data_IF_872357285364
#
_entry.id   IF_872357285364
#
_cell.length_a   1.000
_cell.length_b   1.000
_cell.length_c   1.000
_cell.angle_alpha   90.00
_cell.angle_beta   90.00
_cell.angle_gamma   90.00
#
_symmetry.space_group_name_H-M   'P 1'
#
loop_
_entity.id
_entity.type
_entity.pdbx_description
1 polymer ?
#
# COMPACT_ATOMS: atom_id res chain seq x y z
N UNK A 1 -0.40 8.20 8.18
CA UNK A 1 -1.09 9.10 7.04
C UNK A 1 -0.36 8.44 5.85
N UNK A 2 0.92 8.85 5.39
CA UNK A 2 1.74 8.50 4.06
C UNK A 2 2.09 7.14 3.87
N UNK A 3 2.25 6.49 5.25
CA UNK A 3 2.75 4.96 4.60
C UNK A 3 1.09 4.33 4.59
N UNK A 4 0.39 4.49 5.23
CA UNK A 4 -1.37 4.14 5.24
C UNK A 4 -1.55 4.29 3.41
N UNK A 5 -1.06 5.25 3.06
CA UNK A 5 -1.64 5.82 1.99
C UNK A 5 -0.70 4.68 0.53
N UNK A 6 0.09 4.42 0.94
CA UNK A 6 1.10 4.11 -0.18
C UNK A 6 0.46 2.46 0.03
N UNK A 7 -0.14 1.89 1.57
CA UNK A 7 -0.74 0.81 1.49
C UNK A 7 -2.29 0.59 0.74
N UNK A 8 -2.58 1.61 0.22
CA UNK A 8 -3.81 1.95 -0.12
C UNK A 8 -3.55 2.01 -1.42
N UNK A 9 -2.58 2.74 -2.19
CA UNK A 9 -1.91 2.88 -3.34
C UNK A 9 -1.89 1.01 -4.12
N UNK A 10 -1.46 -0.02 -2.84
CA UNK A 10 -0.89 -1.36 -3.00
C UNK A 10 -2.13 -2.31 -2.81
N UNK A 11 -3.87 -1.17 -2.70
CA UNK A 11 -4.76 -2.41 -2.67
C UNK A 11 -4.73 -3.44 -1.35
N UNK A 12 -4.38 -2.77 -0.51
CA UNK A 12 -4.59 -3.84 0.84
C UNK A 12 -3.54 -4.66 0.62
N UNK A 13 -2.87 -5.29 -0.69
CA UNK A 13 -1.85 -6.21 -0.85
C UNK A 13 -0.49 -6.54 0.06
N UNK A 14 0.07 -5.05 0.23
CA UNK A 14 1.07 -5.37 1.16
C UNK A 14 0.33 -5.31 2.54
N UNK A 15 0.77 -5.73 3.44
CA UNK A 15 1.08 -5.01 5.11
C UNK A 15 2.46 -4.75 5.32
N UNK A 16 2.23 -3.72 6.40
CA UNK A 16 3.48 -3.05 7.10
C UNK A 16 3.71 -3.32 8.28
N UNK A 17 4.87 -3.89 8.82
CA UNK A 17 5.33 -5.22 10.40
C UNK A 17 4.97 -3.39 11.38
N UNK A 18 5.19 -1.79 10.96
CA UNK A 18 4.90 -0.67 12.22
C UNK A 18 4.11 -1.24 12.95
N UNK A 19 2.91 -1.78 12.85
CA UNK A 19 1.48 -2.12 13.36
C UNK A 19 1.49 -3.36 14.19
N UNK A 20 3.10 -4.33 14.56
CA UNK A 20 2.82 -5.00 15.12
C UNK A 20 2.96 -4.62 16.96
N UNK A 21 2.80 -5.49 17.32
CA UNK A 21 3.01 -5.25 18.93
C UNK A 21 4.12 -4.85 19.61
N UNK A 22 5.44 -5.60 18.51
CA UNK A 22 6.88 -4.95 18.53
C UNK A 22 6.94 -4.23 17.30
N UNK A 23 7.08 -2.93 16.77
CA UNK A 23 6.98 -2.48 15.48
C UNK A 23 8.24 -2.78 14.90
N UNK A 24 7.73 -2.98 13.77
CA UNK A 24 9.37 -2.95 12.84
C UNK A 24 8.84 -1.96 11.65
N UNK A 25 9.45 -1.25 11.67
CA UNK A 25 9.16 0.00 10.67
C UNK A 25 9.49 -0.22 9.73
N UNK A 26 10.60 -0.80 9.38
CA UNK A 26 11.17 -1.04 7.80
C UNK A 26 10.67 -2.52 6.96
N UNK A 27 9.87 -3.26 7.54
CA UNK A 27 9.08 -4.74 7.44
C UNK A 27 8.06 -4.06 7.15
N UNK A 28 7.67 -4.68 5.30
CA UNK A 28 6.32 -4.74 4.69
C UNK A 28 6.21 -6.44 4.09
N UNK A 29 5.58 -6.92 3.97
CA UNK A 29 5.11 -8.43 3.55
C UNK A 29 4.06 -8.27 2.63
N UNK A 30 3.56 -9.41 1.56
CA UNK A 30 2.52 -9.35 1.00
C UNK A 30 1.42 -10.25 2.17
N UNK A 31 0.22 -10.02 2.01
CA UNK A 31 -0.83 -10.04 2.81
C UNK A 31 -1.67 -10.92 2.43
N UNK A 32 -1.69 -11.31 1.65
CA UNK A 32 -2.45 -12.29 0.62
C UNK A 32 -2.07 -13.88 0.34
N UNK A 33 -2.72 -14.63 -0.03
CA UNK A 33 -2.79 -16.26 -0.04
C UNK A 33 -1.79 -15.97 -1.68
N UNK A 34 -1.15 -17.20 -1.47
CA UNK A 34 -0.74 -17.29 -3.39
C UNK A 34 -1.90 -17.88 -4.20
N UNK A 35 -1.59 -17.05 -5.54
CA UNK A 35 -2.58 -16.72 -6.49
C UNK A 35 -3.38 -16.28 -6.48
N UNK A 36 -4.13 -15.07 -5.47
CA UNK A 36 -4.65 -14.25 -5.50
C UNK A 36 -4.93 -12.99 -6.25
N UNK A 37 -5.32 -12.82 -7.40
CA UNK A 37 -5.53 -12.39 -8.14
C UNK A 37 -4.47 -10.54 -7.87
N UNK A 38 -5.34 -10.26 -6.75
CA UNK A 38 -4.97 -8.68 -6.53
C UNK A 38 -3.38 -8.93 -6.48
N UNK A 39 -2.79 -9.55 -6.32
CA UNK A 39 -1.20 -9.77 -6.09
C UNK A 39 -0.57 -9.49 -7.63
N UNK A 40 -1.25 -9.69 -8.51
CA UNK A 40 -1.03 -10.20 -10.25
C UNK A 40 -1.50 -8.68 -10.80
N UNK A 41 -2.27 -8.27 -9.88
CA UNK A 41 -2.82 -7.13 -11.33
C UNK A 41 -2.05 -5.57 -10.24
N UNK A 42 -1.47 -6.10 -8.85
CA UNK A 42 -0.18 -4.97 -8.39
C UNK A 42 0.90 -4.91 -8.60
N UNK A 43 1.22 -6.09 -9.19
CA UNK A 43 2.49 -6.47 -9.92
C UNK A 43 2.68 -6.04 -11.18
N UNK A 44 1.58 -6.15 -12.12
CA UNK A 44 1.35 -5.32 -13.28
C UNK A 44 1.21 -4.37 -13.32
N UNK A 45 0.55 -3.37 -12.43
CA UNK A 45 0.91 -1.92 -11.79
C UNK A 45 2.47 -1.27 -11.80
N UNK A 46 3.04 -1.79 -10.85
CA UNK A 46 4.18 -1.65 -10.64
C UNK A 46 5.41 -1.76 -11.86
N UNK A 47 4.88 -2.92 -12.37
CA UNK A 47 6.04 -2.58 -13.63
C UNK A 47 5.54 -1.95 -14.93
N UNK A 48 4.37 -1.31 -14.80
CA UNK A 48 3.92 -0.18 -15.82
C UNK A 48 4.34 0.95 -14.65
N UNK A 49 4.41 1.51 -14.03
CA UNK A 49 5.21 2.30 -13.20
C UNK A 49 6.41 2.22 -13.39
N UNK A 50 6.95 1.38 -13.12
CA UNK A 50 8.35 1.41 -13.23
C UNK A 50 9.35 1.93 -14.81
N UNK A 51 8.20 1.52 -16.00
CA UNK A 51 8.26 2.34 -17.27
C UNK A 51 8.13 3.75 -17.30
N UNK A 52 7.74 4.01 -16.61
CA UNK A 52 6.80 5.79 -16.55
C UNK A 52 7.41 6.39 -15.33
N UNK A 53 8.32 7.08 -15.00
CA UNK A 53 8.76 7.85 -14.10
C UNK A 53 8.28 8.71 -14.16
N UNK A 54 8.02 9.32 -12.67
CA UNK A 54 7.37 10.09 -11.93
C UNK A 54 5.57 9.18 -11.52
N UNK A 55 5.39 7.88 -11.75
CA UNK A 55 4.12 7.54 -11.52
C UNK A 55 4.59 6.49 -10.46
N UNK A 56 3.45 5.97 -9.29
CA UNK A 56 3.64 5.01 -7.97
C UNK A 56 3.50 5.51 -7.03
N UNK A 57 3.74 4.39 -6.20
CA UNK A 57 3.23 4.99 -5.24
C UNK A 57 3.80 6.09 -4.16
N UNK A 58 3.38 6.96 -3.98
CA UNK A 58 4.35 7.93 -3.32
C UNK A 58 4.46 9.32 -4.16
N UNK A 59 4.17 8.96 -5.32
CA UNK A 59 4.09 10.29 -6.31
C UNK A 59 3.18 11.08 -6.49
N UNK A 60 1.66 10.89 -5.72
CA UNK A 60 0.56 11.31 -5.54
C UNK A 60 0.68 12.23 -4.20
N UNK A 61 0.68 13.47 -3.90
CA UNK A 61 0.53 14.56 -3.02
C UNK A 61 -0.02 13.47 -1.79
N UNK A 62 0.29 12.60 -0.88
CA UNK A 62 -0.63 12.29 -0.04
C UNK A 62 -1.45 13.31 1.09
N UNK A 63 -0.99 14.60 1.09
CA UNK A 63 -2.02 15.42 1.75
C UNK A 63 -3.34 15.76 1.15
N UNK A 64 -3.55 15.42 0.00
CA UNK A 64 -4.75 15.67 -1.08
C UNK A 64 -6.13 15.03 -0.26
N UNK A 65 -7.26 15.51 0.17
CA UNK A 65 -8.40 15.01 0.67
C UNK A 65 -9.04 13.56 0.47
N UNK A 66 -8.97 13.18 -0.54
CA UNK A 66 -8.92 11.95 -1.48
C UNK A 66 -7.56 11.00 -0.78
N UNK A 67 -6.60 11.46 -0.84
CA UNK A 67 -5.81 10.19 -0.79
C UNK A 67 -5.59 9.85 1.15
N UNK A 68 -6.21 10.90 2.18
CA UNK A 68 -6.12 11.21 3.39
C UNK A 68 -7.77 10.45 3.41
N UNK A 69 -8.41 10.41 2.87
CA UNK A 69 -9.10 9.17 2.52
C UNK A 69 -9.17 7.80 3.09
N UNK A 70 -8.51 7.57 2.04
CA UNK A 70 -8.12 6.22 1.03
C UNK A 70 -7.02 5.81 2.44
N UNK A 71 -6.16 6.46 2.54
CA UNK A 71 -5.09 6.20 3.91
C UNK A 71 -5.72 5.46 5.18
N UNK A 72 -6.80 6.79 5.62
CA UNK A 72 -8.08 6.07 7.33
C UNK A 72 -8.79 4.77 6.40
N UNK A 73 -9.40 5.31 5.31
CA UNK A 73 -10.25 3.36 5.20
C UNK A 73 -9.27 2.01 4.86
N UNK A 74 -7.74 2.30 5.04
CA UNK A 74 -6.69 1.21 4.76
C UNK A 74 -6.31 0.57 6.21
N UNK A 75 -6.09 1.57 6.77
CA UNK A 75 -6.04 1.93 8.72
C UNK A 75 -7.19 1.02 8.89
N UNK A 76 -8.42 1.00 8.51
CA UNK A 76 -9.29 0.36 8.99
C UNK A 76 -9.43 -1.10 9.00
N UNK A 77 -8.80 -1.36 7.69
CA UNK A 77 -8.92 -2.40 7.27
C UNK A 77 -7.89 -3.18 7.87
N UNK A 78 -6.53 -2.89 7.91
CA UNK A 78 -5.26 -3.54 8.29
C UNK A 78 -4.85 -3.27 10.22
N UNK A 79 -6.07 -2.88 10.65
CA UNK A 79 -6.58 -2.64 12.36
C UNK A 79 -6.99 -4.22 12.92
N UNK A 80 -7.67 -5.03 11.66
CA UNK A 80 -7.72 -6.34 11.81
C UNK A 80 -6.85 -7.58 11.64
#
# INVERSE_FOLDING_TARGET
>A
MVVRDILAECGGVIRWGGDESVPKESHFQIDVAPGDRRLKALAGRIDAWHRAPGQGPGAIDASLPERQRAARAMERVQAR
#
